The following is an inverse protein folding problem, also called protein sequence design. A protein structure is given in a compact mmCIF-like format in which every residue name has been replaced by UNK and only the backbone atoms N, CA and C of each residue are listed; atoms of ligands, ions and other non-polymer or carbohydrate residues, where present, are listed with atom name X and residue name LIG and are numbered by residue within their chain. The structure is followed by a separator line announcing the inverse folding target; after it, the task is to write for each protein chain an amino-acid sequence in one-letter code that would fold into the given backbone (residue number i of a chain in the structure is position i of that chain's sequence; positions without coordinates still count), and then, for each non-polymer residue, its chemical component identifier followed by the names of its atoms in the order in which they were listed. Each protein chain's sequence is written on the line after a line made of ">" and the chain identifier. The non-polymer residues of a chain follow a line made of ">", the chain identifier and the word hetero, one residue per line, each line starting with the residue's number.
data_IF_026141587557
#
_entry.id   IF_026141587557
#
_cell.length_a   1.000
_cell.length_b   1.000
_cell.length_c   1.000
_cell.angle_alpha   90.00
_cell.angle_beta   90.00
_cell.angle_gamma   90.00
#
_symmetry.space_group_name_H-M   'P 1'
#
loop_
_entity.id
_entity.type
_entity.pdbx_description
1 polymer ?
#
# COMPACT_ATOMS: atom_id res chain seq x y z
N UNK A 1 24.46 -54.52 -0.03
CA UNK A 1 24.73 -53.03 -0.62
C UNK A 1 23.71 -52.01 0.11
N UNK A 2 24.51 -50.95 0.69
CA UNK A 2 24.35 -49.58 1.35
C UNK A 2 23.64 -48.56 0.73
N UNK A 3 22.54 -48.53 1.23
CA UNK A 3 21.46 -46.93 1.37
C UNK A 3 22.39 -45.97 2.23
N UNK A 4 22.97 -45.27 1.41
CA UNK A 4 23.27 -43.73 1.71
C UNK A 4 22.39 -42.94 1.72
N UNK A 5 21.46 -42.04 3.02
CA UNK A 5 20.55 -41.09 3.29
C UNK A 5 21.66 -40.08 3.15
N UNK A 6 21.29 -38.94 3.04
CA UNK A 6 21.85 -37.09 2.96
C UNK A 6 20.73 -36.45 3.33
N UNK A 7 21.12 -36.46 4.90
CA UNK A 7 20.26 -35.49 5.93
C UNK A 7 21.23 -34.90 6.73
N UNK A 8 21.95 -33.77 6.45
CA UNK A 8 23.13 -33.09 7.09
C UNK A 8 23.01 -31.37 6.88
N UNK A 9 22.34 -31.00 5.98
CA UNK A 9 22.32 -29.50 6.12
C UNK A 9 20.71 -28.77 6.30
N UNK A 10 20.33 -28.93 7.03
CA UNK A 10 19.29 -28.61 7.66
C UNK A 10 19.39 -28.38 9.13
N UNK A 11 20.40 -28.78 10.08
CA UNK A 11 20.36 -28.55 11.37
C UNK A 11 21.59 -27.22 12.21
N UNK A 12 22.15 -26.63 11.27
CA UNK A 12 22.89 -26.16 11.25
C UNK A 12 22.85 -24.64 11.25
N UNK A 13 21.64 -24.30 10.96
CA UNK A 13 20.84 -22.91 10.79
C UNK A 13 20.44 -22.29 12.59
N UNK A 14 19.85 -23.51 13.06
CA UNK A 14 18.93 -23.43 13.85
C UNK A 14 19.50 -23.18 15.49
N UNK A 15 21.22 -24.09 15.36
CA UNK A 15 22.46 -24.19 16.15
C UNK A 15 22.65 -22.63 16.42
N UNK A 16 22.86 -21.94 15.27
CA UNK A 16 24.00 -20.93 15.47
C UNK A 16 23.00 -19.43 15.90
N UNK A 17 21.59 -19.56 15.59
CA UNK A 17 20.80 -18.61 15.84
C UNK A 17 20.05 -19.11 17.67
N UNK A 18 20.46 -19.71 18.20
CA UNK A 18 20.28 -20.51 19.46
C UNK A 18 21.48 -19.60 20.23
N UNK A 19 22.41 -19.97 19.73
CA UNK A 19 23.76 -19.65 20.28
C UNK A 19 24.01 -18.03 20.44
N UNK A 20 23.87 -17.77 19.29
CA UNK A 20 23.70 -15.87 19.60
C UNK A 20 22.79 -15.46 20.64
N UNK A 21 21.53 -16.12 20.21
CA UNK A 21 20.29 -15.36 21.43
C UNK A 21 20.53 -16.25 22.94
N UNK A 22 21.54 -17.09 23.04
CA UNK A 22 22.12 -17.63 24.41
C UNK A 22 23.28 -16.48 25.44
N UNK A 23 23.92 -16.22 24.18
CA UNK A 23 25.59 -15.40 24.52
C UNK A 23 24.35 -13.74 24.63
N UNK A 24 23.38 -13.62 23.93
CA UNK A 24 22.58 -12.09 24.41
C UNK A 24 22.01 -12.26 25.95
N UNK A 25 21.51 -13.24 26.24
CA UNK A 25 20.77 -13.35 27.30
C UNK A 25 22.06 -13.23 28.88
N UNK A 26 22.79 -14.34 28.13
CA UNK A 26 24.23 -14.04 29.13
C UNK A 26 24.72 -12.78 29.63
N UNK A 27 25.20 -11.95 28.58
CA UNK A 27 25.73 -11.05 28.31
C UNK A 27 24.58 -9.95 29.07
N UNK A 28 23.50 -10.08 28.81
CA UNK A 28 22.42 -9.14 29.74
C UNK A 28 22.36 -9.62 30.94
N UNK A 29 22.36 -10.72 31.51
CA UNK A 29 22.80 -11.47 33.10
C UNK A 29 23.04 -10.76 33.97
N UNK A 30 24.52 -10.86 32.60
CA UNK A 30 25.94 -10.37 33.53
C UNK A 30 26.19 -8.61 34.05
N UNK A 31 25.66 -8.58 33.21
CA UNK A 31 25.78 -6.42 33.18
C UNK A 31 24.47 -6.33 34.19
N UNK A 32 23.26 -6.86 34.61
CA UNK A 32 22.48 -6.52 35.15
C UNK A 32 23.23 -7.12 37.12
N UNK A 33 23.95 -8.09 37.08
CA UNK A 33 24.57 -8.54 38.18
C UNK A 33 25.72 -7.47 38.26
N UNK A 34 26.14 -7.11 37.73
CA UNK A 34 27.20 -6.09 37.72
C UNK A 34 26.94 -4.83 38.42
N UNK A 35 25.69 -4.03 37.48
CA UNK A 35 24.80 -3.29 37.84
C UNK A 35 24.34 -3.09 39.57
N UNK A 36 23.91 -4.35 39.98
CA UNK A 36 23.85 -4.78 41.40
C UNK A 36 24.56 -5.06 41.98
N UNK A 37 25.81 -5.44 41.83
CA UNK A 37 27.31 -5.04 42.38
C UNK A 37 27.56 -4.00 42.89
N UNK A 38 27.46 -3.17 41.79
CA UNK A 38 28.00 -1.82 42.06
C UNK A 38 26.35 -0.65 42.97
N UNK A 39 25.65 -1.34 42.97
CA UNK A 39 24.75 -0.21 43.71
C UNK A 39 24.20 -0.75 45.15
N UNK A 40 25.61 -1.48 45.55
CA UNK A 40 25.68 -2.27 46.73
C UNK A 40 26.72 -1.41 47.63
N UNK A 41 27.39 -0.71 46.96
CA UNK A 41 29.23 0.13 47.33
C UNK A 41 28.71 1.27 47.75
N UNK A 42 27.47 1.72 47.72
CA UNK A 42 27.56 2.86 48.16
C UNK A 42 26.90 3.54 49.50
N UNK A 43 26.83 2.42 50.45
CA UNK A 43 26.48 2.56 51.92
C UNK A 43 27.72 1.66 52.68
N UNK A 44 28.46 3.39 53.65
CA UNK A 44 29.73 2.43 54.41
C UNK A 44 31.16 2.71 54.12
N UNK A 45 31.85 3.70 55.03
CA UNK A 45 33.32 4.07 54.54
C UNK A 45 34.17 3.10 54.89
N UNK A 46 35.34 2.71 54.57
CA UNK A 46 36.58 2.38 54.94
C UNK A 46 37.84 1.88 53.98
N UNK A 47 38.87 2.40 53.69
CA UNK A 47 39.24 2.33 52.93
C UNK A 47 40.51 1.46 52.64
N UNK A 48 39.95 -0.21 52.93
CA UNK A 48 41.06 -0.67 52.63
C UNK A 48 40.79 -2.43 51.74
N UNK A 49 39.92 -1.72 50.80
CA UNK A 49 39.63 -2.75 49.72
C UNK A 49 39.80 -2.33 48.11
N UNK A 50 40.63 -1.10 47.54
CA UNK A 50 41.04 -0.27 46.60
C UNK A 50 42.40 -1.19 45.97
N UNK A 51 43.14 -1.83 46.37
CA UNK A 51 43.98 -2.71 45.35
C UNK A 51 43.36 -3.48 44.61
N UNK A 52 42.47 -4.99 45.72
CA UNK A 52 41.71 -5.95 45.19
C UNK A 52 41.09 -5.94 43.99
N UNK A 53 39.59 -4.24 43.94
CA UNK A 53 39.32 -4.08 42.76
C UNK A 53 40.16 -3.30 41.79
N UNK A 54 41.21 -3.17 41.93
CA UNK A 54 42.21 -2.44 40.19
C UNK A 54 42.58 -3.52 39.61
N UNK A 55 42.94 -4.92 40.54
CA UNK A 55 43.36 -6.16 40.11
C UNK A 55 42.09 -6.80 39.53
N UNK A 56 41.11 -6.68 40.02
CA UNK A 56 39.91 -7.60 39.19
C UNK A 56 39.46 -6.34 38.03
N UNK A 57 39.53 -5.08 38.03
CA UNK A 57 39.06 -4.48 37.29
C UNK A 57 40.10 -4.37 36.21
N UNK A 58 41.08 -4.58 36.17
CA UNK A 58 42.61 -4.34 34.84
C UNK A 58 42.55 -6.00 34.32
N UNK A 59 41.72 -7.00 35.22
CA UNK A 59 41.21 -8.27 34.36
C UNK A 59 40.42 -8.22 33.60
N UNK A 60 39.09 -7.75 34.16
CA UNK A 60 37.71 -7.41 33.20
C UNK A 60 38.55 -6.60 32.37
N UNK A 61 38.73 -5.38 32.49
CA UNK A 61 39.72 -4.50 31.06
C UNK A 61 39.97 -5.55 29.84
N UNK A 62 41.19 -6.63 30.30
CA UNK A 62 42.08 -7.43 29.50
C UNK A 62 40.98 -8.31 28.74
N UNK A 63 39.74 -8.71 29.77
CA UNK A 63 38.80 -10.06 29.01
C UNK A 63 38.46 -9.19 28.15
N UNK A 64 37.70 -7.80 28.74
CA UNK A 64 36.43 -6.67 27.20
C UNK A 64 37.86 -6.23 26.47
N UNK A 65 38.70 -6.49 26.60
CA UNK A 65 39.79 -6.06 25.03
C UNK A 65 39.69 -7.08 24.02
N UNK A 66 39.91 -8.15 24.95
CA UNK A 66 40.05 -9.81 23.72
C UNK A 66 38.95 -9.59 23.21
N UNK A 67 37.72 -9.74 23.90
CA UNK A 67 36.87 -9.91 23.32
C UNK A 67 36.07 -8.90 22.23
N UNK A 68 36.74 -7.74 22.39
CA UNK A 68 36.35 -6.62 21.51
C UNK A 68 36.99 -6.72 20.44
N UNK A 69 38.17 -7.50 20.16
CA UNK A 69 39.00 -7.83 19.55
C UNK A 69 38.65 -9.39 18.82
N UNK A 70 37.96 -10.02 19.17
CA UNK A 70 37.22 -11.50 18.81
C UNK A 70 36.16 -10.88 17.89
N UNK A 71 35.37 -10.10 18.64
CA UNK A 71 34.02 -9.38 17.75
C UNK A 71 34.49 -8.14 16.40
N UNK A 72 35.69 -7.85 16.93
CA UNK A 72 36.42 -7.29 15.39
C UNK A 72 36.64 -8.26 14.43
N UNK A 73 37.15 -9.64 14.64
CA UNK A 73 37.61 -10.16 13.43
C UNK A 73 36.06 -10.98 13.40
N UNK A 74 35.48 -11.84 13.98
CA UNK A 74 34.44 -11.72 13.24
C UNK A 74 33.36 -11.13 12.36
N UNK A 75 33.72 -9.55 13.06
CA UNK A 75 33.34 -8.38 11.49
C UNK A 75 34.01 -8.20 10.62
N UNK A 76 35.63 -8.76 10.58
CA UNK A 76 36.00 -8.32 9.37
C UNK A 76 35.76 -9.62 8.54
N UNK A 77 35.73 -10.91 9.09
CA UNK A 77 34.66 -11.65 8.39
C UNK A 77 33.76 -11.62 7.86
N UNK A 78 32.50 -11.66 8.41
CA UNK A 78 31.30 -11.12 7.90
C UNK A 78 31.39 -9.52 6.72
N UNK A 79 32.24 -8.75 7.04
CA UNK A 79 32.39 -8.05 5.91
C UNK A 79 33.02 -8.17 4.69
N UNK A 80 33.46 -9.47 4.54
CA UNK A 80 34.11 -10.18 2.82
C UNK A 80 32.51 -10.54 2.13
N UNK A 81 31.61 -10.77 3.55
CA UNK A 81 30.29 -11.25 2.91
C UNK A 81 29.00 -10.55 2.32
N UNK A 82 29.28 -9.14 3.06
CA UNK A 82 27.75 -8.00 3.08
C UNK A 82 28.28 -6.52 2.73
N UNK A 83 28.76 -6.50 1.52
CA UNK A 83 28.46 -5.05 1.06
C UNK A 83 27.02 -4.19 1.45
N UNK A 84 27.39 -3.35 2.55
CA UNK A 84 25.92 -2.03 1.78
C UNK A 84 24.89 -2.12 3.22
N UNK A 85 25.65 -1.47 4.63
CA UNK A 85 24.79 -1.37 5.58
C UNK A 85 25.56 -0.27 6.75
N UNK A 86 26.45 0.56 6.39
CA UNK A 86 26.68 1.66 7.02
C UNK A 86 26.41 3.15 6.99
N UNK A 87 25.70 3.01 6.20
CA UNK A 87 25.04 4.69 5.96
C UNK A 87 23.78 4.76 7.00
N UNK A 88 23.02 4.25 7.66
CA UNK A 88 21.66 4.70 8.40
C UNK A 88 21.41 5.14 9.11
N UNK A 89 23.28 5.31 10.29
CA UNK A 89 23.06 5.93 11.62
C UNK A 89 23.21 7.37 12.18
N UNK A 90 23.56 7.84 10.98
CA UNK A 90 23.93 9.60 10.98
C UNK A 90 23.10 10.42 10.61
N UNK A 91 22.10 10.04 10.22
CA UNK A 91 21.23 11.13 9.56
C UNK A 91 19.72 11.69 10.70
N UNK A 92 20.94 13.23 11.06
CA UNK A 92 20.36 14.06 11.98
C UNK A 92 18.66 14.40 11.71
N UNK A 93 17.80 14.22 12.98
CA UNK A 93 16.65 14.59 13.41
C UNK A 93 15.85 14.56 14.57
N UNK A 94 16.78 15.24 15.53
CA UNK A 94 17.24 14.90 17.03
C UNK A 94 17.10 16.49 17.73
N UNK A 95 17.72 17.37 16.73
CA UNK A 95 17.64 18.77 17.44
C UNK A 95 17.16 20.27 16.81
N UNK A 96 16.22 20.33 16.82
CA UNK A 96 14.85 21.59 16.46
C UNK A 96 13.79 21.25 17.34
N UNK A 97 14.01 21.60 18.74
CA UNK A 97 12.78 22.34 19.52
C UNK A 97 13.50 22.10 20.38
N UNK A 98 14.39 23.15 21.11
CA UNK A 98 14.33 23.79 22.47
C UNK A 98 15.13 25.18 22.41
N UNK A 99 14.23 26.56 21.63
CA UNK A 99 14.58 27.50 22.47
C UNK A 99 13.43 28.57 21.66
N UNK A 100 13.51 29.48 22.51
CA UNK A 100 11.87 30.61 22.52
C UNK A 100 11.18 30.63 23.44
N UNK A 101 10.80 30.88 24.24
CA UNK A 101 10.93 31.73 25.18
C UNK A 101 9.27 32.90 24.71
N UNK A 102 9.09 33.15 26.21
CA UNK A 102 8.13 33.77 26.49
C UNK A 102 8.17 35.61 25.94
N UNK A 103 6.53 36.06 25.37
CA UNK A 103 6.01 37.00 25.10
C UNK A 103 5.22 36.56 25.52
N UNK A 104 4.53 37.33 26.40
CA UNK A 104 2.79 37.96 27.07
C UNK A 104 2.54 38.98 26.10
N UNK A 105 1.38 38.79 25.45
CA UNK A 105 0.26 40.18 24.94
C UNK A 105 -1.19 39.84 25.20
N UNK A 106 -1.65 41.02 26.09
CA UNK A 106 -2.90 41.43 26.29
C UNK A 106 -3.77 41.56 25.06
N UNK A 107 -4.54 41.03 24.77
CA UNK A 107 -6.01 41.46 23.68
C UNK A 107 -7.06 41.84 24.63
N UNK A 108 -7.44 42.44 24.93
CA UNK A 108 -8.23 43.07 25.75
C UNK A 108 -9.86 42.67 24.35
N UNK A 109 -10.81 42.99 25.17
CA UNK A 109 -12.37 42.30 25.02
C UNK A 109 -12.74 43.30 24.00
N UNK A 110 -13.63 43.14 22.46
CA UNK A 110 -14.41 43.62 22.13
C UNK A 110 -15.74 43.04 22.17
N UNK A 111 -17.29 44.01 21.69
CA UNK A 111 -17.87 43.08 22.27
C UNK A 111 -18.95 42.70 20.87
N UNK A 112 -19.52 41.58 21.24
CA UNK A 112 -20.62 40.39 20.27
C UNK A 112 -21.88 41.69 20.13
N UNK A 113 -21.52 41.76 18.45
CA UNK A 113 -23.13 42.65 18.04
C UNK A 113 -23.95 41.21 17.80
N UNK A 114 -25.54 41.24 18.42
CA UNK A 114 -26.57 40.49 18.06
C UNK A 114 -27.15 40.60 16.89
N UNK A 115 -26.91 39.53 15.61
CA UNK A 115 -27.91 40.00 14.40
C UNK A 115 -28.62 38.86 14.45
N UNK A 116 -29.72 38.83 14.75
CA UNK A 116 -31.20 38.38 14.62
C UNK A 116 -31.40 38.85 12.93
N UNK A 117 -32.16 37.64 12.08
CA UNK A 117 -33.23 37.61 11.05
C UNK A 117 -32.57 37.84 9.76
N UNK A 118 -32.28 36.65 8.83
CA UNK A 118 -33.01 36.07 7.64
C UNK A 118 -33.25 34.70 7.54
N UNK A 119 -34.59 34.20 7.35
CA UNK A 119 -35.01 32.99 7.42
C UNK A 119 -34.83 33.12 5.60
N UNK A 120 -34.28 32.33 5.02
CA UNK A 120 -33.76 32.11 3.39
C UNK A 120 -34.63 30.77 3.16
N UNK A 121 -35.97 30.82 2.51
CA UNK A 121 -36.41 29.59 2.80
C UNK A 121 -35.74 29.11 1.21
N UNK A 122 -35.66 27.87 1.54
CA UNK A 122 -34.33 26.64 0.53
C UNK A 122 -35.71 25.93 -0.04
N UNK A 123 -35.59 26.23 -1.28
CA UNK A 123 -36.59 25.61 -2.50
C UNK A 123 -36.26 24.20 -2.80
N UNK A 124 -36.89 23.17 -2.21
CA UNK A 124 -36.97 21.29 -2.14
C UNK A 124 -37.15 20.98 -3.83
N UNK A 125 -36.85 21.63 -4.90
CA UNK A 125 -37.08 22.04 -6.40
C UNK A 125 -35.72 21.65 -6.55
N UNK A 126 -34.90 20.43 -7.01
CA UNK A 126 -33.80 20.98 -7.35
C UNK A 126 -33.12 19.11 -7.65
N UNK A 127 -33.75 18.41 -7.22
CA UNK A 127 -32.66 17.01 -7.14
C UNK A 127 -33.10 15.65 -7.99
N UNK A 128 -34.07 15.52 -9.14
CA UNK A 128 -34.19 14.91 -10.18
C UNK A 128 -33.68 14.86 -11.09
N UNK A 129 -32.35 16.07 -12.00
CA UNK A 129 -31.90 16.13 -13.01
C UNK A 129 -30.34 15.36 -13.51
N UNK A 130 -30.25 14.64 -12.45
CA UNK A 130 -28.45 13.94 -12.55
C UNK A 130 -28.08 12.98 -13.59
N UNK A 131 -28.69 12.22 -14.05
CA UNK A 131 -29.13 10.66 -14.60
C UNK A 131 -28.02 10.99 -15.99
N UNK A 132 -27.19 11.95 -16.29
CA UNK A 132 -26.31 11.51 -17.49
C UNK A 132 -24.93 11.91 -16.71
N UNK A 133 -24.40 10.36 -16.06
CA UNK A 133 -23.43 10.62 -16.11
C UNK A 133 -22.47 9.87 -17.00
N UNK A 134 -21.89 11.16 -17.67
CA UNK A 134 -20.84 11.22 -19.11
C UNK A 134 -19.41 10.22 -18.74
N UNK A 135 -19.66 10.31 -17.69
CA UNK A 135 -17.58 9.24 -17.24
C UNK A 135 -18.06 8.12 -17.22
N UNK A 136 -19.35 7.25 -16.86
CA UNK A 136 -19.60 6.42 -17.46
C UNK A 136 -20.15 5.47 -19.07
N UNK A 137 -20.37 6.34 -19.82
CA UNK A 137 -20.25 6.80 -21.24
C UNK A 137 -19.24 5.91 -21.77
N UNK A 138 -17.67 6.47 -21.60
CA UNK A 138 -16.28 5.68 -21.87
C UNK A 138 -16.45 4.03 -21.46
N UNK A 139 -16.96 3.76 -20.18
CA UNK A 139 -17.51 2.31 -19.39
C UNK A 139 -17.46 1.56 -20.83
N UNK A 140 -18.82 2.01 -20.61
CA UNK A 140 -19.61 1.27 -21.50
C UNK A 140 -19.69 1.42 -22.94
N UNK A 141 -19.02 2.10 -23.62
CA UNK A 141 -18.95 2.12 -24.73
C UNK A 141 -17.77 0.91 -25.27
N UNK A 142 -16.97 0.44 -24.88
CA UNK A 142 -16.01 -0.56 -24.57
C UNK A 142 -16.56 -1.86 -24.39
N UNK A 143 -18.17 -1.91 -23.48
CA UNK A 143 -18.55 -3.05 -22.44
C UNK A 143 -19.51 -3.78 -24.34
N UNK A 144 -20.30 -3.32 -24.97
CA UNK A 144 -21.24 -2.85 -25.87
C UNK A 144 -20.65 -3.99 -26.72
N UNK A 145 -19.29 -4.09 -26.73
CA UNK A 145 -18.89 -5.40 -28.25
C UNK A 145 -18.75 -6.85 -27.89
N UNK A 146 -20.03 -7.48 -27.55
CA UNK A 146 -20.27 -8.43 -26.51
C UNK A 146 -19.91 -9.70 -27.90
N UNK A 147 -20.52 -9.81 -28.94
CA UNK A 147 -20.80 -10.92 -29.55
C UNK A 147 -20.24 -11.77 -30.97
N UNK A 148 -18.80 -11.88 -30.91
CA UNK A 148 -18.27 -12.19 -31.35
C UNK A 148 -17.66 -13.70 -30.89
N UNK A 149 -17.64 -15.08 -31.38
CA UNK A 149 -16.98 -16.38 -30.57
C UNK A 149 -16.12 -16.39 -30.16
N UNK A 150 -15.67 -16.43 -28.96
CA UNK A 150 -14.93 -15.92 -28.26
C UNK A 150 -13.08 -16.91 -28.60
N UNK A 151 -13.29 -18.25 -28.92
CA UNK A 151 -12.58 -19.27 -28.96
C UNK A 151 -11.34 -19.41 -29.57
N UNK A 152 -10.87 -18.40 -30.21
CA UNK A 152 -9.74 -18.04 -31.21
C UNK A 152 -9.50 -16.61 -31.11
N UNK A 153 -9.51 -15.78 -30.06
CA UNK A 153 -8.83 -14.38 -30.45
C UNK A 153 -7.52 -14.21 -29.35
N UNK A 154 -6.38 -14.16 -30.40
CA UNK A 154 -5.02 -14.21 -29.76
C UNK A 154 -5.17 -13.28 -28.25
N UNK A 155 -4.27 -13.22 -27.36
CA UNK A 155 -4.08 -12.03 -26.59
C UNK A 155 -3.98 -10.70 -27.20
N UNK A 156 -4.08 -9.75 -26.11
CA UNK A 156 -4.03 -8.39 -26.89
C UNK A 156 -2.80 -8.23 -26.83
N UNK A 157 -1.92 -7.82 -27.61
CA UNK A 157 -0.73 -6.93 -28.36
C UNK A 157 -0.40 -6.21 -27.75
N UNK A 158 -1.23 -5.26 -26.66
CA UNK A 158 -0.96 -4.25 -26.08
C UNK A 158 -0.25 -4.98 -24.34
N UNK A 159 0.92 -4.58 -24.29
CA UNK A 159 1.80 -3.92 -22.92
C UNK A 159 1.42 -3.25 -22.39
N UNK A 160 0.61 -2.85 -21.02
CA UNK A 160 0.66 -1.75 -20.46
C UNK A 160 1.81 -0.65 -19.60
N UNK A 161 3.26 -1.88 -19.57
CA UNK A 161 4.59 -1.23 -19.31
C UNK A 161 5.63 -1.81 -20.79
N UNK A 162 5.44 -0.78 -21.66
CA UNK A 162 6.71 -0.85 -22.80
C UNK A 162 7.85 -0.87 -22.28
N UNK A 163 8.38 -0.80 -21.12
CA UNK A 163 9.59 -0.77 -20.78
C UNK A 163 9.77 -2.34 -20.04
N UNK A 164 8.90 -3.18 -20.14
CA UNK A 164 9.25 -4.12 -19.07
C UNK A 164 8.63 -5.60 -20.08
N UNK A 165 9.55 -6.17 -20.97
CA UNK A 165 9.28 -7.24 -21.73
C UNK A 165 8.20 -8.14 -20.92
N UNK A 166 7.02 -7.85 -20.55
CA UNK A 166 6.20 -8.81 -19.94
C UNK A 166 6.07 -10.14 -20.82
N UNK A 167 6.33 -10.57 -22.03
CA UNK A 167 6.26 -11.58 -22.68
C UNK A 167 7.67 -12.34 -22.46
N UNK A 168 8.34 -12.30 -22.11
CA UNK A 168 9.89 -13.30 -21.96
C UNK A 168 9.54 -13.64 -20.60
N UNK A 169 8.05 -13.31 -19.71
CA UNK A 169 8.15 -13.58 -18.38
C UNK A 169 7.65 -15.58 -18.30
N UNK A 170 8.15 -16.42 -18.18
CA UNK A 170 8.06 -17.54 -18.39
C UNK A 170 6.91 -17.74 -16.94
N UNK A 171 5.48 -18.55 -17.20
CA UNK A 171 5.12 -19.15 -16.08
C UNK A 171 5.44 -20.07 -15.13
N UNK A 172 5.07 -19.69 -13.68
CA UNK A 172 6.03 -19.90 -12.72
C UNK A 172 5.87 -21.61 -12.37
N UNK A 173 7.14 -21.83 -12.44
CA UNK A 173 6.99 -23.23 -11.78
C UNK A 173 5.86 -24.27 -10.67
N UNK A 174 5.97 -22.83 -9.92
CA UNK A 174 5.35 -23.56 -8.48
C UNK A 174 3.89 -23.07 -8.67
N UNK A 175 3.58 -22.53 -9.82
CA UNK A 175 2.13 -22.09 -10.09
C UNK A 175 1.32 -23.37 -10.62
N UNK A 176 2.23 -23.91 -11.28
CA UNK A 176 1.72 -25.49 -12.22
C UNK A 176 1.78 -26.50 -10.80
N UNK A 177 3.03 -26.26 -9.94
CA UNK A 177 2.97 -27.56 -8.61
C UNK A 177 2.06 -27.64 -7.66
N UNK A 178 1.16 -26.32 -7.34
CA UNK A 178 0.48 -25.94 -6.24
C UNK A 178 -1.19 -26.59 -6.47
N UNK A 179 -1.35 -27.41 -7.14
CA UNK A 179 -2.51 -27.55 -7.75
C UNK A 179 -2.65 -29.21 -7.13
N UNK A 180 -2.79 -29.09 -5.98
CA UNK A 180 -3.26 -30.89 -5.40
C UNK A 180 -4.35 -30.27 -3.71
N UNK A 181 -4.12 -29.02 -3.14
CA UNK A 181 -5.64 -28.81 -2.52
C UNK A 181 -6.21 -28.06 -2.88
N UNK A 182 -7.19 -28.24 -3.96
CA UNK A 182 -8.35 -27.13 -4.21
C UNK A 182 -7.94 -25.56 -3.52
N UNK A 183 -8.04 -24.71 -4.77
CA UNK A 183 -8.01 -23.20 -4.22
C UNK A 183 -9.17 -22.75 -3.94
N UNK A 184 -10.58 -23.25 -4.09
CA UNK A 184 -11.38 -23.19 -3.21
C UNK A 184 -11.96 -24.42 -3.06
N UNK A 185 -12.43 -24.55 -2.13
CA UNK A 185 -13.83 -25.49 -1.80
C UNK A 185 -15.23 -26.05 -2.50
N UNK A 186 -15.73 -24.53 -2.69
CA UNK A 186 -16.80 -24.20 -3.17
C UNK A 186 -17.10 -23.77 -4.75
N UNK A 187 -16.66 -23.05 -5.20
CA UNK A 187 -16.60 -22.58 -7.02
C UNK A 187 -15.81 -23.97 -7.82
N UNK A 188 -16.52 -24.47 -8.79
CA UNK A 188 -15.47 -24.67 -9.62
C UNK A 188 -13.99 -24.10 -9.89
N UNK A 189 -14.28 -22.52 -10.37
CA UNK A 189 -12.84 -22.11 -10.43
C UNK A 189 -11.70 -22.33 -10.00
N UNK A 190 -10.88 -23.26 -9.97
CA UNK A 190 -9.51 -23.98 -9.45
C UNK A 190 -8.72 -23.06 -9.26
N UNK A 191 -8.64 -22.22 -10.13
CA UNK A 191 -7.34 -21.29 -10.18
C UNK A 191 -7.38 -19.95 -9.70
N UNK A 192 -6.13 -18.95 -9.45
CA UNK A 192 -5.85 -18.12 -8.92
C UNK A 192 -7.05 -16.92 -9.63
N UNK A 193 -7.96 -15.80 -8.37
CA UNK A 193 -8.34 -14.96 -9.05
C UNK A 193 -7.47 -13.57 -8.43
N UNK A 194 -7.39 -12.32 -9.32
CA UNK A 194 -6.87 -11.46 -8.67
C UNK A 194 -7.98 -10.20 -8.79
N UNK A 195 -8.00 -9.35 -7.47
CA UNK A 195 -8.24 -8.35 -7.73
C UNK A 195 -7.84 -7.38 -8.04
N UNK A 196 -7.62 -6.60 -9.07
CA UNK A 196 -7.15 -5.73 -9.65
C UNK A 196 -7.78 -4.37 -9.69
N UNK A 197 -8.75 -3.87 -8.60
CA UNK A 197 -8.77 -2.48 -8.57
C UNK A 197 -8.36 -1.61 -7.92
N UNK A 198 -8.18 -0.35 -7.81
CA UNK A 198 -7.92 0.99 -7.52
C UNK A 198 -8.02 0.76 -5.63
N UNK A 199 -7.23 1.80 -5.13
CA UNK A 199 -7.19 1.48 -3.43
C UNK A 199 -8.80 1.84 -3.43
N UNK A 200 -9.03 1.99 -2.04
CA UNK A 200 -11.00 2.63 -2.01
C UNK A 200 -11.47 1.90 -3.41
N UNK A 201 -11.26 1.06 -3.57
CA UNK A 201 -12.97 0.70 -4.99
C UNK A 201 -13.22 -0.18 -4.39
N UNK A 202 -13.47 -0.89 -2.75
CA UNK A 202 -13.78 -1.99 -2.22
C UNK A 202 -13.24 -2.87 -2.25
N UNK A 203 -11.77 -3.32 -2.35
CA UNK A 203 -10.96 -4.21 -2.60
C UNK A 203 -11.11 -5.49 -1.15
N UNK A 204 -11.45 -4.47 -0.21
CA UNK A 204 -11.01 -5.28 1.62
C UNK A 204 -12.77 -6.20 1.32
N UNK A 205 -13.52 -5.70 0.76
CA UNK A 205 -15.07 -6.37 0.50
C UNK A 205 -14.78 -7.69 -0.50
N UNK A 206 -14.10 -7.12 -1.37
CA UNK A 206 -13.92 -8.52 -2.70
C UNK A 206 -13.12 -9.20 -2.19
N UNK A 207 -11.93 -9.24 -0.90
CA UNK A 207 -11.51 -9.99 -0.35
C UNK A 207 -12.14 -10.95 0.71
N UNK A 208 -12.88 -10.45 1.27
CA UNK A 208 -13.96 -11.12 2.39
C UNK A 208 -14.98 -12.09 1.89
N UNK A 209 -15.43 -11.34 0.42
CA UNK A 209 -16.78 -12.33 -0.61
C UNK A 209 -15.37 -13.40 -0.65
N UNK A 210 -14.57 -13.47 -1.17
CA UNK A 210 -13.93 -14.02 -2.06
C UNK A 210 -13.63 -15.43 -0.99
N UNK A 211 -13.43 -14.90 0.13
CA UNK A 211 -12.65 -16.04 1.74
C UNK A 211 -13.76 -16.39 1.51
N UNK A 212 -15.57 -16.04 1.56
CA UNK A 212 -16.89 -16.73 1.44
C UNK A 212 -16.47 -17.69 0.72
N UNK A 213 -16.26 -17.29 -0.32
CA UNK A 213 -16.13 -18.29 -1.51
C UNK A 213 -14.99 -19.32 -1.51
N UNK A 214 -14.41 -19.42 -0.32
CA UNK A 214 -12.94 -20.48 -0.06
C UNK A 214 -11.93 -20.51 -0.72
N UNK A 215 -12.15 -18.85 -1.26
CA UNK A 215 -10.54 -18.79 -1.77
C UNK A 215 -9.62 -17.49 -0.81
N UNK A 216 -8.59 -18.37 -0.78
CA UNK A 216 -7.66 -18.17 0.77
C UNK A 216 -7.12 -17.01 0.09
N UNK A 217 -6.66 -15.93 0.83
CA UNK A 217 -5.92 -14.76 0.67
C UNK A 217 -4.23 -15.02 1.67
N UNK A 218 -3.28 -15.28 1.35
CA UNK A 218 -2.05 -15.33 2.33
C UNK A 218 -1.97 -13.34 2.79
N UNK A 219 -1.62 -13.37 4.23
CA UNK A 219 -1.94 -12.12 4.84
C UNK A 219 -1.42 -10.88 4.05
N UNK A 220 -0.30 -11.09 3.13
CA UNK A 220 0.38 -10.04 2.75
C UNK A 220 0.17 -9.74 0.96
N UNK A 221 -0.51 -10.77 0.62
CA UNK A 221 -1.29 -10.55 -0.83
C UNK A 221 -2.55 -10.14 -0.40
N UNK A 222 -3.05 -9.78 0.93
CA UNK A 222 -4.53 -8.45 0.87
C UNK A 222 -4.21 -7.66 1.71
N UNK A 223 -2.83 -7.05 1.79
CA UNK A 223 -2.25 -5.91 2.53
C UNK A 223 -1.90 -5.34 1.45
N UNK A 224 -1.76 -4.07 1.77
CA UNK A 224 -0.64 -3.27 1.23
C UNK A 224 0.44 -3.61 1.67
N UNK A 225 1.75 -3.80 0.58
CA UNK A 225 2.67 -4.04 0.83
C UNK A 225 4.26 -3.08 0.40
N UNK A 226 4.23 -2.07 1.22
CA UNK A 226 5.08 -1.21 1.07
C UNK A 226 6.42 -1.11 0.66
N UNK A 227 6.86 -0.01 -0.59
CA UNK A 227 8.43 -0.29 -0.93
C UNK A 227 9.15 -0.41 0.42
N UNK A 228 9.04 0.61 1.21
CA UNK A 228 9.77 0.76 2.10
C UNK A 228 9.94 -0.26 3.36
N UNK A 229 9.59 -1.13 2.74
CA UNK A 229 9.69 -2.40 4.15
C UNK A 229 11.38 -3.14 2.78
N UNK A 230 12.13 -2.93 1.61
CA UNK A 230 12.53 -2.73 0.71
C UNK A 230 13.79 -1.82 0.58
N UNK A 231 14.13 -0.86 1.55
CA UNK A 231 14.56 0.29 1.45
C UNK A 231 14.54 1.59 0.99
N UNK A 232 13.71 1.84 0.72
CA UNK A 232 12.76 3.23 -0.46
C UNK A 232 12.04 4.16 0.78
N UNK A 233 12.57 5.16 1.22
CA UNK A 233 11.52 6.56 1.94
C UNK A 233 10.43 5.91 2.06
N UNK A 234 9.78 6.64 3.36
CA UNK A 234 8.08 6.52 2.53
C UNK A 234 7.98 7.24 1.69
N UNK A 235 8.42 8.49 1.23
CA UNK A 235 8.22 9.55 0.45
C UNK A 235 8.29 9.09 -0.96
N UNK A 236 9.16 8.46 -0.96
CA UNK A 236 9.63 7.68 -2.39
C UNK A 236 8.83 6.59 -3.07
N UNK A 237 8.48 5.91 -1.82
CA UNK A 237 7.47 4.45 -2.18
C UNK A 237 6.01 5.52 -2.40
N UNK A 238 5.25 6.65 -1.56
CA UNK A 238 4.28 7.13 -2.59
C UNK A 238 4.25 7.52 -3.43
N UNK A 239 5.81 8.91 -3.98
CA UNK A 239 5.21 8.83 -5.19
C UNK A 239 5.59 7.80 -5.99
N UNK A 240 6.31 6.85 -5.81
CA UNK A 240 6.03 5.56 -6.94
C UNK A 240 5.00 4.96 -7.30
N UNK A 241 3.81 4.72 -5.82
CA UNK A 241 2.58 3.96 -6.14
C UNK A 241 1.75 5.56 -6.56
N UNK A 242 2.01 6.78 -6.64
CA UNK A 242 0.96 7.88 -7.25
C UNK A 242 1.59 7.63 -8.52
N UNK A 243 2.63 7.00 -9.16
CA UNK A 243 2.53 6.73 -10.50
C UNK A 243 3.11 5.32 -11.22
N UNK A 244 2.54 4.06 -10.24
CA UNK A 244 2.70 2.96 -10.41
C UNK A 244 1.59 2.43 -11.68
N UNK A 245 0.47 3.48 -12.01
CA UNK A 245 -0.48 3.30 -13.24
C UNK A 245 0.06 3.83 -14.66
N UNK A 246 1.15 4.22 -14.50
CA UNK A 246 2.21 4.84 -15.32
C UNK A 246 3.38 3.60 -15.85
N UNK A 247 4.07 3.51 -14.73
CA UNK A 247 5.42 2.58 -15.11
C UNK A 247 5.49 1.92 -13.49
N UNK A 248 5.63 0.45 -13.52
CA UNK A 248 6.25 -0.50 -12.71
C UNK A 248 7.63 -0.76 -12.70
N UNK A 249 8.56 -0.11 -13.34
CA UNK A 249 9.60 -0.49 -13.99
C UNK A 249 10.71 -0.74 -12.24
N UNK A 250 10.22 0.56 -11.20
CA UNK A 250 10.76 0.06 -9.50
C UNK A 250 10.55 -0.76 -9.16
N UNK A 251 9.35 -1.70 -9.45
CA UNK A 251 8.70 -2.81 -8.51
C UNK A 251 9.84 -4.04 -9.40
N UNK A 252 10.11 -3.94 -10.54
CA UNK A 252 10.66 -5.05 -11.72
C UNK A 252 12.12 -4.67 -11.09
N UNK A 253 12.38 -3.67 -11.30
CA UNK A 253 14.22 -3.61 -10.82
C UNK A 253 14.53 -4.04 -9.53
N UNK A 254 13.57 -3.67 -8.44
CA UNK A 254 13.60 -4.20 -7.20
C UNK A 254 13.89 -5.62 -7.16
N UNK A 255 15.02 -6.61 -7.11
CA UNK A 255 14.78 -7.98 -7.16
C UNK A 255 14.46 -9.03 -6.21
N UNK A 256 14.96 -8.26 -4.93
CA UNK A 256 14.08 -8.73 -3.79
C UNK A 256 12.85 -8.80 -3.72
N UNK A 257 12.04 -7.28 -3.78
CA UNK A 257 10.81 -6.70 -3.75
C UNK A 257 10.19 -8.30 -4.80
N UNK A 258 10.49 -8.08 -6.16
CA UNK A 258 9.55 -8.41 -6.74
C UNK A 258 9.88 -10.37 -6.72
N UNK A 259 10.72 -10.62 -6.02
CA UNK A 259 10.60 -12.11 -5.50
C UNK A 259 9.84 -12.39 -4.95
N UNK A 260 9.80 -11.85 -3.72
CA UNK A 260 8.90 -12.11 -2.03
C UNK A 260 7.48 -12.23 -2.62
N UNK A 261 7.19 -10.54 -3.40
CA UNK A 261 6.09 -10.52 -4.20
C UNK A 261 5.79 -11.63 -4.95
N UNK A 262 6.37 -12.31 -5.81
CA UNK A 262 6.30 -13.72 -6.71
C UNK A 262 5.72 -14.81 -5.61
N UNK A 263 6.42 -14.92 -4.72
CA UNK A 263 6.62 -16.37 -3.26
C UNK A 263 5.07 -15.76 -2.58
N UNK A 264 4.54 -14.66 -2.32
CA UNK A 264 3.68 -14.59 -1.47
C UNK A 264 2.54 -15.10 -2.24
N UNK A 265 2.31 -14.28 -3.78
CA UNK A 265 1.60 -14.65 -4.82
C UNK A 265 1.72 -16.47 -4.85
N UNK A 266 2.72 -16.91 -4.86
CA UNK A 266 2.62 -18.59 -5.18
C UNK A 266 1.33 -19.22 -3.71
N UNK A 267 1.60 -18.36 -2.49
CA UNK A 267 0.83 -19.05 -1.76
C UNK A 267 -0.58 -18.79 -1.72
N UNK A 268 -1.03 -18.00 -2.59
CA UNK A 268 -2.45 -17.22 -2.25
C UNK A 268 -3.45 -17.35 -3.61
N UNK A 269 -4.69 -18.32 -3.16
CA UNK A 269 -5.50 -18.32 -4.10
C UNK A 269 -6.47 -16.72 -4.78
N UNK A 270 -6.39 -15.80 -3.86
CA UNK A 270 -6.85 -14.47 -4.46
C UNK A 270 -5.54 -13.73 -3.53
N UNK A 271 -5.67 -12.52 -4.58
CA UNK A 271 -4.61 -11.47 -4.07
C UNK A 271 -5.36 -10.51 -4.61
N UNK A 272 -5.11 -9.08 -3.43
CA UNK A 272 -5.70 -7.90 -4.01
C UNK A 272 -5.07 -6.70 -3.39
N UNK A 273 -5.02 -5.56 -3.51
CA UNK A 273 -4.54 -4.61 -3.18
C UNK A 273 -3.18 -4.08 -3.89
N UNK A 274 -2.55 -3.02 -3.38
CA UNK A 274 -1.90 -2.05 -3.63
C UNK A 274 -0.16 -3.09 -2.59
N UNK A 275 0.63 -3.52 -3.83
CA UNK A 275 1.43 -3.24 -5.07
C UNK A 275 0.52 -3.98 -6.40
N UNK A 276 -0.03 -4.90 -5.66
CA UNK A 276 -0.83 -5.95 -7.11
C UNK A 276 -1.76 -5.79 -7.77
N UNK A 277 -2.27 -4.75 -7.92
CA UNK A 277 -3.68 -4.01 -8.99
C UNK A 277 -2.67 -3.61 -9.88
N UNK A 278 -1.24 -3.21 -9.48
CA UNK A 278 -0.42 -2.74 -10.70
C UNK A 278 0.29 -3.92 -11.33
N UNK A 279 -0.22 -5.47 -10.80
CA UNK A 279 1.27 -6.19 -11.59
C UNK A 279 0.07 -6.92 -12.24
N UNK A 280 -1.07 -6.64 -12.82
CA UNK A 280 -1.90 -7.50 -13.60
C UNK A 280 -1.49 -8.31 -15.02
N UNK A 281 -0.90 -7.77 -15.63
CA UNK A 281 -0.41 -8.02 -16.62
C UNK A 281 1.41 -8.96 -16.63
N UNK A 282 1.39 -8.95 -15.62
CA UNK A 282 3.13 -9.63 -15.37
C UNK A 282 2.26 -10.92 -14.80
N UNK A 283 0.85 -11.02 -13.28
CA UNK A 283 0.47 -11.86 -12.76
C UNK A 283 -0.14 -12.61 -14.26
N UNK A 284 -1.16 -12.16 -15.10
CA UNK A 284 -1.48 -13.03 -16.14
C UNK A 284 -0.47 -13.89 -16.78
N UNK A 285 0.50 -13.70 -16.81
CA UNK A 285 1.95 -14.08 -17.53
C UNK A 285 2.53 -15.14 -17.12
N UNK A 286 2.65 -15.00 -15.70
CA UNK A 286 2.92 -15.74 -14.41
C UNK A 286 2.21 -16.97 -14.25
N UNK A 287 0.75 -16.75 -14.24
CA UNK A 287 -0.45 -17.87 -13.65
C UNK A 287 -1.48 -18.26 -15.10
N UNK A 288 -0.93 -18.12 -15.78
CA UNK A 288 -2.20 -18.67 -17.06
C UNK A 288 -3.62 -19.20 -16.35
N UNK A 289 -4.53 -18.60 -17.17
CA UNK A 289 -6.21 -18.75 -16.46
C UNK A 289 -6.08 -18.83 -15.20
N UNK A 290 -5.58 -17.77 -14.62
CA UNK A 290 -6.19 -17.28 -13.59
C UNK A 290 -7.90 -15.91 -13.98
N UNK A 291 -8.30 -15.99 -13.28
CA UNK A 291 -9.46 -14.67 -13.24
C UNK A 291 -9.13 -13.51 -12.77
N UNK A 292 -9.37 -12.16 -13.54
CA UNK A 292 -9.06 -10.61 -13.12
C UNK A 292 -10.46 -10.18 -12.84
N UNK A 293 -10.43 -9.17 -11.76
CA UNK A 293 -11.90 -8.73 -11.12
C UNK A 293 -11.04 -7.57 -11.21
N UNK A 294 -11.88 -6.75 -12.11
CA UNK A 294 -11.49 -4.96 -11.57
C UNK A 294 -12.40 -4.38 -11.09
N UNK A 295 -12.75 -3.95 -9.92
CA UNK A 295 -13.73 -3.27 -9.21
C UNK A 295 -13.07 -1.90 -9.25
N UNK A 296 -14.81 -0.92 -9.82
CA UNK A 296 -14.69 0.35 -9.87
C UNK A 296 -15.74 1.30 -9.59
N UNK A 297 -15.46 2.89 -9.01
CA UNK A 297 -17.12 3.36 -8.71
C UNK A 297 -17.79 3.94 -9.47
N UNK A 298 -18.85 4.62 -9.06
CA UNK A 298 -19.21 4.99 -10.28
C UNK A 298 -18.39 6.79 -11.31
N UNK A 299 -17.66 7.11 -10.47
CA UNK A 299 -17.01 8.50 -11.36
C UNK A 299 -15.91 8.75 -10.50
N UNK A 300 -14.75 9.31 -11.19
CA UNK A 300 -13.57 9.51 -10.54
C UNK A 300 -13.85 10.13 -9.52
N UNK A 301 -14.67 11.12 -9.29
CA UNK A 301 -14.73 11.89 -7.86
C UNK A 301 -15.10 10.57 -6.66
N UNK A 302 -15.66 10.00 -6.49
CA UNK A 302 -15.73 8.98 -5.19
C UNK A 302 -14.76 8.59 -5.01
N UNK A 303 -14.20 7.93 -5.86
CA UNK A 303 -12.55 7.34 -5.98
C UNK A 303 -11.63 8.00 -4.90
N UNK A 304 -11.50 9.51 -5.75
CA UNK A 304 -10.43 10.18 -5.50
C UNK A 304 -10.98 10.75 -4.04
N UNK A 305 -12.37 11.13 -3.79
CA UNK A 305 -12.86 11.50 -2.06
C UNK A 305 -12.30 10.45 -0.84
N UNK A 306 -13.12 8.98 -1.36
CA UNK A 306 -12.49 7.98 -0.19
C UNK A 306 -11.32 7.65 -0.53
N UNK A 307 -10.23 8.06 -1.13
CA UNK A 307 -8.68 7.83 -0.87
C UNK A 307 -8.27 9.05 -0.47
N UNK A 308 -8.47 10.54 -0.33
CA UNK A 308 -8.44 11.75 -0.06
C UNK A 308 -8.89 11.54 1.79
N UNK A 309 -10.24 10.90 2.04
CA UNK A 309 -10.64 10.84 3.27
C UNK A 309 -9.72 9.25 3.66
N UNK A 310 -9.41 8.66 3.28
CA UNK A 310 -8.27 7.43 3.71
C UNK A 310 -6.94 8.13 4.19
N UNK A 311 -6.45 8.49 3.70
CA UNK A 311 -4.83 9.50 4.10
C UNK A 311 -5.07 10.49 4.61
N UNK A 312 -6.12 11.43 5.01
CA UNK A 312 -6.91 12.17 5.68
C UNK A 312 -6.54 11.55 7.37
N UNK A 313 -7.55 10.53 7.09
CA UNK A 313 -7.53 9.49 8.34
C UNK A 313 -6.11 8.73 8.82
N UNK A 314 -5.50 8.31 8.54
CA UNK A 314 -4.35 7.98 8.18
C UNK A 314 -2.99 8.81 8.54
N UNK A 315 -3.19 9.89 8.63
CA UNK A 315 -2.14 11.26 8.78
C UNK A 315 -3.06 11.83 10.25
N UNK A 316 -3.98 11.74 10.30
CA UNK A 316 -4.95 11.93 11.69
C UNK A 316 -4.34 11.46 12.99
N UNK A 317 -4.35 9.81 12.84
CA UNK A 317 -4.11 8.80 13.57
C UNK A 317 -2.75 9.13 13.82
N UNK A 318 -2.05 9.66 12.88
CA UNK A 318 -0.27 9.54 13.20
C UNK A 318 0.27 10.48 13.51
N UNK A 319 -0.50 11.56 13.37
CA UNK A 319 -0.25 13.27 14.16
C UNK A 319 -1.02 13.48 15.24
N UNK A 320 -1.63 12.66 15.78
CA UNK A 320 -2.92 12.83 16.72
C UNK A 320 -2.74 13.99 18.03
N UNK A 321 -3.26 15.36 17.19
CA UNK A 321 -3.08 16.13 17.98
C UNK A 321 -2.87 17.72 17.11
N UNK A 322 -2.68 17.61 15.53
CA UNK A 322 -3.19 18.43 15.10
C UNK A 322 -4.26 19.42 15.22
N UNK A 323 -4.88 20.40 15.45
CA UNK A 323 -5.77 21.59 15.73
C UNK A 323 -6.45 21.38 14.87
N UNK A 324 -6.61 20.68 13.89
CA UNK A 324 -7.19 20.61 12.79
C UNK A 324 -8.54 19.50 12.74
N UNK A 325 -8.14 18.04 13.42
CA UNK A 325 -8.42 17.35 13.53
C UNK A 325 -9.76 17.35 15.34
N UNK A 326 -9.18 17.99 16.00
CA UNK A 326 -9.33 18.79 17.07
C UNK A 326 -10.94 19.60 16.93
N UNK A 327 -10.55 20.48 15.86
CA UNK A 327 -11.45 21.72 15.21
C UNK A 327 -13.02 20.61 14.38
N UNK A 328 -12.58 19.43 14.11
CA UNK A 328 -13.90 18.93 13.33
C UNK A 328 -14.47 17.57 14.37
N UNK A 329 -15.39 18.77 14.82
CA UNK A 329 -15.99 18.07 15.82
C UNK A 329 -17.60 17.79 15.28
N UNK A 330 -18.11 16.56 15.66
CA UNK A 330 -19.34 15.88 14.88
C UNK A 330 -20.18 16.24 14.80
N UNK A 331 -20.63 17.59 14.87
CA UNK A 331 -21.75 18.39 14.35
C UNK A 331 -21.64 19.14 13.29
N UNK A 332 -20.35 19.28 12.48
CA UNK A 332 -20.13 20.03 11.39
C UNK A 332 -19.74 19.28 10.30
N UNK A 333 -20.34 19.49 8.72
CA UNK A 333 -19.62 18.77 7.79
C UNK A 333 -17.68 19.27 7.81
N UNK A 334 -17.08 18.61 7.57
CA UNK A 334 -15.41 19.70 7.27
C UNK A 334 -15.15 19.22 5.68
N UNK A 335 -15.68 20.49 4.56
CA UNK A 335 -15.45 20.43 3.45
C UNK A 335 -13.55 20.33 3.63
N UNK A 336 -13.43 19.52 2.98
CA UNK A 336 -11.71 19.91 2.71
C UNK A 336 -11.58 20.44 2.00
N UNK A 337 -11.38 21.98 2.13
CA UNK A 337 -10.37 22.91 1.18
C UNK A 337 -9.16 22.43 0.55
N UNK A 338 -8.92 22.44 -0.23
CA UNK A 338 -8.33 21.87 -1.23
C UNK A 338 -7.09 23.36 -1.37
N UNK A 339 -6.58 23.75 -0.94
CA UNK A 339 -5.40 24.79 -0.23
C UNK A 339 -4.86 25.01 -1.55
N UNK A 340 -4.82 26.61 -1.61
CA UNK A 340 -4.61 27.62 -2.75
C UNK A 340 -3.14 26.94 -2.96
N UNK A 341 -2.29 26.68 -3.55
CA UNK A 341 -0.91 26.40 -3.89
C UNK A 341 0.19 27.12 -3.35
N UNK A 342 0.16 28.08 -2.41
CA UNK A 342 0.59 28.50 -1.69
C UNK A 342 0.58 28.53 0.06
N UNK A 343 -0.36 27.40 0.42
CA UNK A 343 -0.48 27.03 1.58
C UNK A 343 0.29 25.59 2.10
N UNK A 344 1.08 26.14 3.11
CA UNK A 344 2.14 25.01 3.18
C UNK A 344 1.51 23.84 4.40
N UNK A 345 0.20 24.41 4.60
CA UNK A 345 -0.39 23.81 5.92
C UNK A 345 -1.10 22.09 5.57
N UNK A 346 -1.22 21.83 4.40
CA UNK A 346 -1.63 20.59 3.90
C UNK A 346 -1.12 19.73 3.18
N UNK A 347 0.28 19.07 3.03
CA UNK A 347 0.38 17.97 2.21
C UNK A 347 0.45 16.96 2.91
N UNK A 348 0.18 15.84 1.51
CA UNK A 348 0.05 14.14 1.84
C UNK A 348 0.94 13.77 1.00
N UNK A 349 2.26 13.57 2.18
CA UNK A 349 3.70 12.83 1.40
C UNK A 349 4.43 13.73 0.91
N UNK A 350 4.54 15.02 1.29
CA UNK A 350 5.31 16.18 0.45
C UNK A 350 4.49 17.07 -0.46
N UNK A 351 3.49 16.60 -0.88
CA UNK A 351 2.44 16.91 -2.07
C UNK A 351 1.63 17.34 -1.93
N UNK A 352 1.13 18.85 -2.26
CA UNK A 352 -0.06 19.52 -2.14
C UNK A 352 -1.33 18.77 -2.22
N UNK A 353 -2.48 19.05 -1.03
CA UNK A 353 -3.47 18.25 -1.11
C UNK A 353 -4.23 18.46 -2.40
N UNK A 354 -4.33 19.66 -3.49
CA UNK A 354 -4.74 19.65 -4.89
C UNK A 354 -3.85 18.76 -5.79
N UNK A 355 -2.71 18.74 -5.89
CA UNK A 355 -2.21 17.90 -6.52
C UNK A 355 -2.05 16.99 -6.40
N UNK A 356 -2.20 16.11 -5.06
CA UNK A 356 -2.60 14.62 -4.82
C UNK A 356 -4.01 14.40 -5.24
N UNK A 357 -5.19 14.83 -4.98
CA UNK A 357 -6.13 14.60 -5.61
C UNK A 357 -6.26 14.51 -6.98
N UNK A 358 -5.02 15.63 -7.93
CA UNK A 358 -5.18 14.92 -9.21
C UNK A 358 -4.51 13.79 -9.75
N UNK A 359 -3.30 13.73 -8.69
CA UNK A 359 -2.68 12.17 -9.01
C UNK A 359 -3.18 11.15 -9.03
N UNK A 360 -4.15 11.01 -7.48
CA UNK A 360 -4.91 10.20 -7.95
C UNK A 360 -5.96 9.94 -8.89
N UNK A 361 -6.55 10.74 -9.57
CA UNK A 361 -7.61 11.26 -10.26
C UNK A 361 -6.86 10.46 -11.77
N UNK A 362 -5.85 10.65 -11.55
CA UNK A 362 -4.93 10.41 -13.14
C UNK A 362 -4.58 8.92 -12.82
N UNK A 363 -4.22 8.44 -11.35
CA UNK A 363 -3.52 7.26 -10.99
C UNK A 363 -4.57 6.51 -11.60
N UNK A 364 -5.98 6.69 -11.12
CA UNK A 364 -7.28 5.35 -11.07
C UNK A 364 -7.65 5.25 -12.58
N UNK A 365 -7.90 6.81 -13.33
CA UNK A 365 -8.64 6.92 -14.72
C UNK A 365 -6.90 6.27 -15.91
N UNK A 366 -5.75 6.22 -15.81
CA UNK A 366 -4.60 5.79 -16.30
C UNK A 366 -4.89 4.41 -16.12
N UNK A 367 -5.31 3.37 -14.77
CA UNK A 367 -5.03 2.06 -14.56
C UNK A 367 -6.31 1.67 -15.14
N UNK A 368 -7.47 1.85 -14.91
CA UNK A 368 -8.88 1.57 -15.37
C UNK A 368 -8.55 1.25 -17.05
N UNK A 369 -8.01 2.21 -17.71
CA UNK A 369 -7.75 2.01 -19.20
C UNK A 369 -6.65 1.19 -19.75
N UNK A 370 -5.89 1.33 -18.87
CA UNK A 370 -4.75 0.40 -19.12
C UNK A 370 -5.35 -0.99 -18.96
N UNK A 371 -6.17 -1.53 -18.09
CA UNK A 371 -6.54 -2.44 -17.50
C UNK A 371 -7.55 -3.17 -18.76
N UNK A 372 -8.78 -2.40 -18.77
CA UNK A 372 -9.66 -2.25 -20.03
C UNK A 372 -9.09 -2.85 -21.48
N UNK A 373 -8.23 -2.24 -21.83
CA UNK A 373 -7.19 -2.16 -23.09
C UNK A 373 -6.83 -3.29 -23.20
N UNK A 374 -5.90 -3.90 -21.78
CA UNK A 374 -4.98 -4.89 -21.72
C UNK A 374 -6.08 -6.19 -21.91
N UNK A 375 -7.38 -6.33 -21.31
CA UNK A 375 -8.43 -7.65 -21.29
C UNK A 375 -9.10 -7.17 -22.23
N UNK A 376 -9.53 -6.30 -23.36
CA UNK A 376 -9.76 -6.32 -24.19
C UNK A 376 -10.27 -7.47 -25.24
N UNK A 377 -11.37 -8.32 -25.34
CA UNK A 377 -11.74 -9.19 -26.20
C UNK A 377 -11.55 -10.57 -25.10
N UNK A 378 -11.43 -10.31 -23.76
CA UNK A 378 -11.10 -11.20 -22.72
C UNK A 378 -12.15 -11.54 -22.05
N UNK A 379 -12.86 -11.35 -22.28
CA UNK A 379 -14.74 -11.53 -20.73
C UNK A 379 -14.53 -12.88 -20.37
N UNK A 380 -13.91 -13.82 -20.82
CA UNK A 380 -14.09 -15.24 -19.78
C UNK A 380 -13.22 -15.31 -18.77
N UNK A 381 -11.89 -14.41 -18.79
CA UNK A 381 -11.15 -14.21 -17.51
C UNK A 381 -11.16 -12.91 -17.29
N UNK A 382 -12.21 -11.94 -17.35
CA UNK A 382 -12.10 -10.51 -16.79
C UNK A 382 -12.99 -10.41 -16.35
N UNK A 383 -13.98 -9.53 -15.55
CA UNK A 383 -14.88 -9.05 -14.81
C UNK A 383 -14.62 -7.59 -14.01
N UNK A 384 -15.55 -6.77 -14.78
CA UNK A 384 -15.28 -5.92 -14.19
C UNK A 384 -17.00 -5.51 -13.19
N UNK A 385 -16.65 -5.24 -12.00
CA UNK A 385 -18.14 -4.75 -10.91
C UNK A 385 -17.77 -3.42 -10.92
N UNK A 386 -18.89 -2.79 -10.74
CA UNK A 386 -19.58 -1.52 -10.08
C UNK A 386 -19.99 -1.81 -8.67
N UNK A 387 -19.39 -1.35 -7.55
CA UNK A 387 -19.72 -1.69 -6.13
C UNK A 387 -21.10 -0.65 -5.73
N UNK A 388 -21.15 -0.10 -6.43
CA UNK A 388 -22.16 1.52 -6.50
C UNK A 388 -23.54 0.38 -7.06
N UNK A 389 -23.45 -0.73 -7.43
CA UNK A 389 -24.36 -1.35 -8.24
C UNK A 389 -25.09 -2.47 -7.36
N UNK A 390 -26.52 -2.85 -7.16
CA UNK A 390 -27.23 -3.54 -6.20
C UNK A 390 -26.27 -5.20 -5.61
N UNK A 391 -26.41 -5.15 -4.40
CA UNK A 391 -25.40 -6.51 -4.35
C UNK A 391 -25.84 -7.45 -4.63
N UNK A 392 -27.10 -8.09 -4.67
CA UNK A 392 -27.57 -8.92 -5.50
C UNK A 392 -26.89 -9.49 -6.68
N UNK A 393 -27.19 -8.16 -7.42
CA UNK A 393 -26.67 -8.37 -8.45
C UNK A 393 -24.93 -8.43 -8.96
N UNK A 394 -24.28 -7.69 -8.02
CA UNK A 394 -22.97 -8.28 -7.87
C UNK A 394 -22.52 -9.57 -7.58
N UNK A 395 -22.91 -10.08 -6.44
CA UNK A 395 -23.15 -11.55 -6.61
C UNK A 395 -22.85 -12.33 -7.42
N UNK A 396 -24.61 -11.91 -8.39
CA UNK A 396 -24.86 -12.92 -9.45
C UNK A 396 -23.55 -12.62 -10.28
N UNK A 397 -23.55 -11.63 -10.77
CA UNK A 397 -22.11 -11.61 -11.74
C UNK A 397 -20.89 -12.52 -11.21
N UNK A 398 -20.44 -12.11 -9.86
CA UNK A 398 -19.22 -12.87 -9.38
C UNK A 398 -19.27 -14.60 -8.98
N UNK A 399 -20.55 -14.80 -8.81
CA UNK A 399 -20.70 -15.96 -8.57
C UNK A 399 -21.15 -17.04 -9.97
N UNK A 400 -21.52 -16.32 -11.32
CA UNK A 400 -21.61 -16.70 -12.49
C UNK A 400 -20.26 -16.64 -13.01
N UNK A 401 -19.23 -15.33 -12.83
CA UNK A 401 -17.93 -15.48 -13.45
C UNK A 401 -16.72 -16.17 -12.79
N UNK A 402 -17.06 -16.70 -11.20
CA UNK A 402 -16.21 -17.95 -11.03
C UNK A 402 -16.63 -19.51 -10.99
N UNK A 403 -18.30 -19.80 -11.82
CA UNK A 403 -18.44 -20.84 -11.73
C UNK A 403 -18.98 -21.41 -10.17
N UNK A 404 -19.09 -20.65 -9.16
CA UNK A 404 -19.99 -20.55 -8.12
C UNK A 404 -21.29 -21.39 -7.85
N UNK A 405 -21.51 -22.32 -6.81
CA UNK A 405 -22.96 -22.95 -7.22
C UNK A 405 -23.91 -21.44 -6.34
N UNK A 406 -25.47 -21.22 -6.77
CA UNK A 406 -26.35 -20.20 -6.01
C UNK A 406 -26.70 -20.55 -5.12
N UNK A 407 -26.71 -21.27 -4.19
CA UNK A 407 -27.15 -21.41 -2.81
C UNK A 407 -25.87 -20.64 -1.67
N UNK A 408 -25.01 -20.67 -2.37
CA UNK A 408 -24.24 -19.96 -1.40
C UNK A 408 -24.74 -18.31 -0.55
N UNK A 409 -25.39 -18.48 0.64
CA UNK A 409 -26.84 -17.47 1.58
C UNK A 409 -25.11 -16.31 1.76
N UNK A 410 -24.42 -16.27 1.17
CA UNK A 410 -23.49 -15.11 1.58
C UNK A 410 -24.39 -13.65 1.07
N UNK A 411 -24.77 -12.82 1.87
CA UNK A 411 -24.52 -11.57 1.20
C UNK A 411 -23.57 -10.93 1.15
N UNK A 412 -23.38 -10.54 -0.06
CA UNK A 412 -22.27 -9.19 -0.32
C UNK A 412 -22.70 -8.61 0.34
N UNK A 413 -21.27 -7.88 1.51
CA UNK A 413 -21.12 -7.50 2.60
C UNK A 413 -21.01 -5.95 2.22
N UNK A 414 -22.13 -4.82 2.76
CA UNK A 414 -22.01 -3.47 1.70
C UNK A 414 -21.35 -2.66 3.23
N UNK A 415 -22.41 -2.68 4.35
CA UNK A 415 -22.10 -2.26 5.91
C UNK A 415 -21.25 -2.43 6.74
N UNK A 416 -20.23 -1.63 6.50
CA UNK A 416 -18.70 -1.80 7.79
C UNK A 416 -19.54 0.29 8.24
N UNK A 417 -19.98 -0.31 9.23
CA UNK A 417 -20.30 1.19 10.23
C UNK A 417 -18.73 1.74 10.52
N UNK A 418 -18.76 2.38 9.47
CA UNK A 418 -17.61 3.51 9.75
C UNK A 418 -18.16 4.12 11.28
N UNK A 419 -16.99 5.07 11.71
CA UNK A 419 -17.38 5.53 13.16
C UNK A 419 -17.89 7.31 12.76
N UNK A 420 -19.24 7.56 12.86
CA UNK A 420 -19.77 8.65 12.47
C UNK A 420 -19.38 9.83 12.39
N UNK A 421 -17.90 10.26 12.77
CA UNK A 421 -17.67 11.60 12.28
C UNK A 421 -17.00 11.59 10.95
N UNK A 422 -16.72 10.12 10.34
CA UNK A 422 -15.92 10.46 9.64
C UNK A 422 -17.06 10.70 8.39
N UNK A 423 -18.39 10.72 8.51
CA UNK A 423 -19.15 11.00 6.91
C UNK A 423 -19.32 12.43 7.24
N UNK A 424 -17.81 13.47 8.02
CA UNK A 424 -17.91 14.68 7.60
C UNK A 424 -16.89 15.39 6.66
N UNK A 425 -15.58 14.67 6.54
CA UNK A 425 -14.57 15.01 5.54
C UNK A 425 -14.81 14.88 4.08
N UNK A 426 -15.12 15.29 3.58
CA UNK A 426 -15.34 15.20 1.87
C UNK A 426 -14.63 16.46 1.44
N UNK A 427 -14.47 15.81 -0.13
CA UNK A 427 -14.64 17.00 -0.97
C UNK A 427 -15.27 17.79 -1.73
N UNK A 428 -15.37 18.51 -2.29
CA UNK A 428 -16.82 19.28 -2.76
C UNK A 428 -16.93 18.72 -3.91
N UNK A 429 -18.19 18.42 -4.07
CA UNK A 429 -18.70 17.96 -5.19
C UNK A 429 -18.59 18.61 -6.98
N UNK A 430 -18.60 20.14 -6.35
CA UNK A 430 -17.75 20.47 -8.06
C UNK A 430 -16.98 20.99 -7.94
N UNK A 431 -15.96 20.08 -7.70
CA UNK A 431 -14.13 20.26 -7.67
C UNK A 431 -14.16 19.64 -9.16
N UNK A 432 -13.42 20.54 -10.57
CA UNK A 432 -13.00 19.97 -10.75
C UNK A 432 -11.36 19.17 -10.83
N UNK A 433 -11.89 17.89 -11.50
CA UNK A 433 -10.98 16.66 -10.89
C UNK A 433 -9.88 16.25 -12.28
N UNK A 434 -10.42 17.28 -13.61
CA UNK A 434 -9.30 17.48 -14.62
C UNK A 434 -8.06 17.26 -14.90
N UNK A 435 -7.44 15.94 -14.32
CA UNK A 435 -6.05 16.39 -14.71
C UNK A 435 -5.21 16.22 -15.96
N UNK A 436 -6.07 16.24 -16.80
CA UNK A 436 -5.27 16.54 -17.87
C UNK A 436 -4.68 17.88 -18.34
N UNK A 437 -5.62 19.11 -17.51
CA UNK A 437 -5.27 20.46 -17.99
C UNK A 437 -4.31 20.92 -16.59
N UNK A 438 -4.80 20.14 -15.60
CA UNK A 438 -3.61 20.74 -14.70
C UNK A 438 -2.57 20.62 -14.51
N UNK A 439 -1.81 21.72 -14.22
CA UNK A 439 -0.10 22.12 -14.01
C UNK A 439 0.63 21.19 -12.46
N UNK A 440 0.77 20.37 -12.79
CA UNK A 440 1.55 19.38 -11.61
C UNK A 440 2.63 20.20 -11.17
N UNK A 441 3.57 19.31 -10.19
CA UNK A 441 4.69 20.45 -9.74
C UNK A 441 6.08 20.01 -10.91
N UNK A 442 7.25 20.58 -10.90
CA UNK A 442 8.20 19.63 -12.32
C UNK A 442 8.43 18.64 -12.04
N UNK A 443 8.48 17.70 -11.01
CA UNK A 443 8.68 16.21 -10.37
C UNK A 443 7.92 15.28 -11.75
N UNK A 444 6.32 15.27 -11.21
CA UNK A 444 5.73 14.88 -11.89
C UNK A 444 5.75 15.23 -13.31
N UNK A 445 5.63 16.41 -13.71
CA UNK A 445 5.42 17.22 -15.60
C UNK A 445 6.70 16.08 -16.00
N UNK A 446 8.46 16.00 -15.25
CA UNK A 446 8.84 15.81 -16.10
C UNK A 446 8.96 13.82 -15.97
N UNK A 447 8.34 13.23 -14.75
CA UNK A 447 8.19 12.00 -14.99
C UNK A 447 6.72 11.63 -16.07
N UNK A 448 5.79 12.46 -16.23
CA UNK A 448 4.45 12.08 -16.90
C UNK A 448 4.86 12.39 -18.44
N UNK A 449 5.98 13.19 -18.99
CA UNK A 449 6.91 13.60 -20.39
C UNK A 449 7.42 12.34 -20.98
N UNK A 450 7.73 11.98 -19.71
CA UNK A 450 8.64 10.24 -20.52
C UNK A 450 8.11 9.02 -20.56
N UNK A 451 7.51 8.84 -19.13
CA UNK A 451 6.26 7.75 -19.47
C UNK A 451 5.03 7.68 -20.80
N UNK A 452 4.44 8.57 -20.93
CA UNK A 452 3.16 8.61 -21.33
C UNK A 452 3.40 9.54 -22.75
N UNK A 453 4.52 9.46 -23.50
CA UNK A 453 5.15 10.37 -24.36
C UNK A 453 4.81 8.88 -25.28
N UNK A 454 4.16 9.77 -27.00
CA UNK A 454 4.09 9.08 -27.68
C UNK A 454 5.03 7.86 -28.30
N UNK A 455 6.63 8.20 -27.96
CA UNK A 455 7.23 7.19 -28.62
C UNK A 455 7.04 5.52 -27.68
N UNK A 456 6.49 6.18 -26.25
CA UNK A 456 6.92 5.13 -25.28
C UNK A 456 5.51 4.27 -25.36
N UNK A 457 4.61 5.12 -24.59
CA UNK A 457 3.23 4.13 -24.98
C UNK A 457 2.39 5.02 -25.69
N UNK A 458 2.22 4.39 -27.04
CA UNK A 458 1.06 5.34 -28.22
C UNK A 458 -0.34 5.11 -27.55
N UNK A 459 -0.77 4.34 -27.34
CA UNK A 459 -2.06 3.63 -27.01
C UNK A 459 -2.24 5.35 -25.78
N UNK A 460 -1.56 5.23 -24.63
CA UNK A 460 -1.72 5.80 -23.44
C UNK A 460 -1.58 7.06 -23.98
N UNK A 461 -0.75 7.88 -24.88
CA UNK A 461 -0.96 8.77 -25.01
C UNK A 461 -1.90 9.45 -26.11
N UNK A 462 -2.80 8.53 -26.87
CA UNK A 462 -3.82 8.96 -27.25
C UNK A 462 -4.91 9.08 -26.36
N UNK A 463 -5.42 8.16 -25.28
CA UNK A 463 -6.20 8.34 -24.43
C UNK A 463 -6.35 9.34 -23.48
N UNK A 464 -4.57 10.13 -23.24
CA UNK A 464 -4.49 11.71 -22.80
C UNK A 464 -4.92 13.12 -23.46
N UNK A 465 -4.51 11.75 -24.79
CA UNK A 465 -5.44 13.53 -25.39
C UNK A 465 -6.01 13.80 -26.46
N UNK A 466 -6.85 12.27 -26.19
CA UNK A 466 -8.35 12.64 -26.90
C UNK A 466 -9.31 13.22 -25.49
#
# INVERSE_FOLDING_TARGET
>A
MSKKSNNGQQCCWRRRYFLTLCLLVVLSWTSLKLLERMNVITIGGSNYHMESCKKESQKTNFQIIELKKQIKTIQAGCDRSYFGVKDLVDSNMYKYVIQRGAITEDITKGPLEDNKGREEEEDEEGEERWEENIEYKWLLKFSKHKNAPLSKLKKSNYNPYPNIDIWSEKPRPRALVMNKKAMTSVCKHKRRVFVIGMFNTGITWMEETLRGLGYRCYWRTCQLVPGWEYGMTKLDTWKKMLTSADDIQWIYDNHFYLRDLCDWCDRSASVGNEPWTFLYALLDQWYPGSKFILTVQNDTWGMVNSEMQMHLRLNAHTFGSSPFWKGANASHPHVIALDKKNSTRHKLYGVHLQEFAMLVARRYEIHNFKVFTYFQNRSDDFLVLNLSQNPQQLWSQLTTFLNCPTIVNHVFLQNFSYPLYLDHVHLPRNINLDWRTFTFSQYFRTFFQHYTSKDVDPVLHSFIHS
#
